data_IF_501485829434
#
_entry.id   IF_501485829434
#
_cell.length_a   1.000
_cell.length_b   1.000
_cell.length_c   1.000
_cell.angle_alpha   90.00
_cell.angle_beta   90.00
_cell.angle_gamma   90.00
#
_symmetry.space_group_name_H-M   'P 1'
#
loop_
_entity.id
_entity.type
_entity.pdbx_description
1 polymer ?
#
# COMPACT_ATOMS: atom_id res chain seq x y z
N UNK A 1 -3.92 11.64 -7.84
CA UNK A 1 -3.50 10.46 -7.08
C UNK A 1 -2.26 10.59 -7.49
N UNK A 2 -0.75 10.41 -6.73
CA UNK A 2 0.57 11.17 -6.19
C UNK A 2 1.35 9.60 -5.91
N UNK A 3 2.26 9.55 -6.58
CA UNK A 3 2.80 8.29 -6.40
C UNK A 3 4.09 8.38 -5.22
N UNK A 4 4.42 7.65 -3.82
CA UNK A 4 5.11 7.96 -3.09
C UNK A 4 6.07 7.66 -3.27
N UNK A 5 7.77 8.17 -3.14
CA UNK A 5 8.76 7.40 -2.85
C UNK A 5 9.37 6.58 -2.04
N UNK A 6 10.10 5.77 -2.51
CA UNK A 6 10.23 3.98 -1.81
C UNK A 6 10.42 4.34 -0.32
N UNK A 7 11.28 5.45 0.19
CA UNK A 7 11.66 5.65 0.89
C UNK A 7 9.91 5.60 2.36
N UNK A 8 9.59 6.96 1.25
CA UNK A 8 8.02 7.04 2.36
C UNK A 8 6.85 6.00 2.33
N UNK A 9 7.24 4.82 1.13
CA UNK A 9 6.02 3.94 1.06
C UNK A 9 6.48 2.58 2.32
N UNK A 10 7.94 2.70 2.60
CA UNK A 10 8.31 1.61 3.64
C UNK A 10 7.35 1.68 4.69
N UNK A 11 7.16 2.77 5.44
CA UNK A 11 6.35 1.96 7.04
C UNK A 11 5.20 2.27 6.57
N UNK A 12 4.55 2.61 5.50
CA UNK A 12 3.12 2.13 5.01
C UNK A 12 2.99 0.50 4.55
N UNK A 13 3.98 0.05 3.78
CA UNK A 13 3.86 -1.15 3.21
C UNK A 13 4.11 -2.55 4.32
N UNK A 14 5.08 -1.63 5.88
CA UNK A 14 5.50 -2.21 7.08
C UNK A 14 3.98 -2.72 8.06
N UNK A 15 3.00 -1.52 7.62
CA UNK A 15 2.08 -1.70 8.72
C UNK A 15 1.14 -2.86 7.76
N UNK A 16 0.94 -2.62 6.73
CA UNK A 16 -0.06 -2.66 5.60
C UNK A 16 -0.52 -4.38 6.38
N UNK A 17 0.28 -5.41 6.59
CA UNK A 17 -0.18 -7.09 6.97
C UNK A 17 -1.11 -7.23 8.04
N UNK A 18 -0.82 -5.87 9.26
CA UNK A 18 -1.33 -5.36 10.42
C UNK A 18 -3.30 -5.05 9.93
N UNK A 19 -2.57 -4.21 8.91
CA UNK A 19 -4.01 -3.26 8.73
C UNK A 19 -5.03 -4.02 7.66
N UNK A 20 -4.47 -4.65 6.59
CA UNK A 20 -5.13 -5.33 5.76
C UNK A 20 -5.02 -6.97 5.80
N UNK A 21 -5.21 -7.93 7.11
CA UNK A 21 -4.92 -8.90 6.97
C UNK A 21 -5.09 -9.59 5.60
N UNK A 22 -6.39 -9.16 5.19
CA UNK A 22 -7.05 -10.02 4.19
C UNK A 22 -6.62 -9.96 2.94
N UNK A 23 -5.81 -9.18 2.84
CA UNK A 23 -4.65 -8.81 1.53
C UNK A 23 -3.91 -9.55 1.07
N UNK A 24 -3.63 -10.26 2.69
CA UNK A 24 -2.07 -11.47 2.62
C UNK A 24 -2.10 -12.65 1.46
N UNK A 25 -3.33 -13.29 1.64
CA UNK A 25 -3.52 -14.61 0.84
C UNK A 25 -3.27 -14.12 -0.89
N UNK A 26 -3.56 -13.39 -1.34
CA UNK A 26 -3.51 -13.06 -2.55
C UNK A 26 -1.92 -12.72 -3.32
N UNK A 27 -0.76 -11.69 -2.18
CA UNK A 27 0.35 -11.27 -2.25
C UNK A 27 1.30 -13.08 -1.75
N UNK A 28 0.55 -13.65 -1.14
CA UNK A 28 1.42 -14.92 -1.33
C UNK A 28 1.19 -15.71 -2.38
N UNK A 29 -0.05 -15.98 -2.73
CA UNK A 29 -0.40 -16.60 -3.72
C UNK A 29 0.34 -15.93 -5.49
N UNK A 30 0.88 -14.52 -5.13
CA UNK A 30 1.32 -13.96 -6.16
C UNK A 30 3.02 -14.03 -5.98
N UNK A 31 3.44 -14.75 -4.83
CA UNK A 31 4.63 -15.41 -4.93
C UNK A 31 5.55 -13.77 -4.99
N UNK A 32 4.97 -12.84 -4.28
CA UNK A 32 5.39 -11.44 -3.84
C UNK A 32 5.72 -11.54 -2.44
N UNK A 33 5.35 -12.48 -1.75
CA UNK A 33 5.52 -12.81 -0.22
C UNK A 33 5.72 -14.59 0.35
N UNK A 34 6.60 -14.77 1.64
CA UNK A 34 6.46 -16.33 1.92
C UNK A 34 5.65 -16.16 2.54
N UNK A 35 6.01 -15.36 4.01
CA UNK A 35 5.22 -15.86 5.05
C UNK A 35 4.32 -14.44 5.49
N UNK A 36 4.43 -13.43 4.62
CA UNK A 36 3.74 -12.11 4.82
C UNK A 36 3.90 -11.37 6.16
N UNK A 37 5.42 -11.10 6.51
CA UNK A 37 5.94 -10.42 7.91
C UNK A 37 6.10 -8.95 7.35
N UNK A 38 6.07 -8.39 8.59
CA UNK A 38 6.10 -6.43 8.13
C UNK A 38 7.23 -6.49 6.96
N UNK A 39 8.42 -6.69 7.29
CA UNK A 39 9.34 -6.83 6.88
C UNK A 39 10.00 -7.48 5.21
N UNK A 40 9.34 -8.09 5.11
CA UNK A 40 9.07 -8.62 3.46
C UNK A 40 7.91 -7.69 2.74
N UNK A 41 7.39 -7.32 3.07
CA UNK A 41 6.17 -6.07 2.56
C UNK A 41 7.29 -4.87 2.67
N UNK A 42 7.90 -4.69 3.30
CA UNK A 42 8.79 -3.49 3.86
C UNK A 42 10.12 -3.68 2.66
N UNK A 43 10.55 -4.69 2.05
CA UNK A 43 11.05 -4.99 1.06
C UNK A 43 10.77 -4.41 -0.43
N UNK A 44 9.24 -4.94 0.13
CA UNK A 44 8.57 -4.56 -1.82
C UNK A 44 8.52 -3.15 -1.87
N UNK A 45 9.19 -1.82 -1.07
CA UNK A 45 8.93 -0.53 -1.85
C UNK A 45 10.16 -0.45 -3.19
N UNK A 46 9.26 0.30 -3.79
CA UNK A 46 9.95 0.11 -5.80
C UNK A 46 9.58 -0.66 -6.45
N UNK A 47 8.62 -1.90 -5.63
CA UNK A 47 8.43 -2.99 -6.23
C UNK A 47 6.73 -3.18 -6.15
N UNK A 48 5.70 -2.49 -5.23
CA UNK A 48 4.67 -2.39 -4.92
C UNK A 48 4.31 -1.08 -4.33
N UNK A 49 3.83 -0.13 -5.47
CA UNK A 49 3.90 1.50 -5.69
C UNK A 49 2.81 1.17 -4.71
N UNK A 50 2.91 2.81 -3.81
CA UNK A 50 2.34 3.02 -2.81
C UNK A 50 1.98 4.51 -3.16
N UNK A 51 0.39 4.90 -3.47
CA UNK A 51 -0.07 5.72 -3.81
C UNK A 51 -0.97 6.64 -2.52
N UNK A 52 -0.33 7.81 -2.37
CA UNK A 52 -0.92 8.92 -1.71
C UNK A 52 -2.92 9.31 -2.75
N UNK A 53 -3.73 9.33 -2.91
CA UNK A 53 -5.25 9.94 -3.25
C UNK A 53 -5.07 10.93 -2.61
N UNK A 54 -5.52 12.07 -3.63
CA UNK A 54 -5.98 13.35 -3.45
C UNK A 54 -7.00 13.85 -3.37
N UNK A 55 -7.40 14.66 -2.71
CA UNK A 55 -8.91 14.74 -2.51
C UNK A 55 -9.50 14.94 -3.70
N UNK A 56 -10.94 14.15 -3.98
CA UNK A 56 -12.02 14.94 -4.80
C UNK A 56 -12.28 16.12 -4.60
N UNK A 57 -12.34 17.02 -5.43
CA UNK A 57 -12.87 18.26 -4.83
C UNK A 57 -14.81 17.96 -5.08
N UNK A 58 -15.65 17.69 -4.15
CA UNK A 58 -17.08 17.92 -4.27
C UNK A 58 -17.30 18.94 -5.34
N UNK A 59 -17.71 18.49 -6.47
CA UNK A 59 -18.91 19.85 -6.77
C UNK A 59 -20.36 19.61 -6.05
N UNK A 60 -20.14 21.13 -4.67
CA UNK A 60 -20.96 21.13 -4.11
C UNK A 60 -21.93 22.32 -5.75
N UNK A 61 -23.42 21.44 -5.62
CA UNK A 61 -24.19 22.29 -6.40
C UNK A 61 -23.95 23.51 -6.09
N UNK A 62 -23.88 24.54 -6.45
CA UNK A 62 -24.55 25.96 -5.66
C UNK A 62 -25.92 26.01 -6.79
N UNK A 63 -26.85 25.59 -5.56
CA UNK A 63 -28.34 25.89 -5.62
C UNK A 63 -29.04 25.45 -5.91
#
# INVERSE_FOLDING_TARGET
MVELPADAARPILRAFPTEMPTGMGFMKRSGLLEDGRPDEFEALAGVCPVFRPDPVEEFNSLE
#
